data_IF_329780026113
#
_entry.id   IF_329780026113
#
_cell.length_a   1.000
_cell.length_b   1.000
_cell.length_c   1.000
_cell.angle_alpha   90.00
_cell.angle_beta   90.00
_cell.angle_gamma   90.00
#
_symmetry.space_group_name_H-M   'P 1'
#
loop_
_entity.id
_entity.type
_entity.pdbx_description
1 polymer ?
#
# COMPACT_ATOMS: atom_id res chain seq x y z
N UNK A 1 -6.03 -2.95 -0.71
CA UNK A 1 -7.84 -3.12 -1.06
C UNK A 1 -8.39 -4.50 -1.19
N UNK A 2 -9.27 -4.34 -0.63
CA UNK A 2 -9.67 -6.29 -0.81
C UNK A 2 -9.79 -6.15 -2.47
N UNK A 3 -9.95 -5.01 -3.39
CA UNK A 3 -9.69 -5.08 -4.78
C UNK A 3 -8.50 -5.95 -5.35
N UNK A 4 -8.56 -6.81 -6.21
CA UNK A 4 -6.83 -7.39 -6.97
C UNK A 4 -6.36 -5.89 -7.78
N UNK A 5 -5.86 -5.72 -8.55
CA UNK A 5 -5.16 -4.76 -9.43
C UNK A 5 -5.93 -4.98 -10.52
N UNK A 6 -6.01 -6.28 -10.95
CA UNK A 6 -6.84 -6.78 -12.24
C UNK A 6 -8.49 -5.33 -12.19
N UNK A 7 -9.24 -5.99 -10.68
CA UNK A 7 -10.78 -5.54 -11.04
C UNK A 7 -10.49 -3.95 -10.58
N UNK A 8 -9.21 -3.58 -10.03
CA UNK A 8 -9.39 -2.03 -10.04
C UNK A 8 -9.34 -1.61 -12.01
N UNK A 9 -8.51 -1.97 -12.28
CA UNK A 9 -8.26 -1.50 -13.79
C UNK A 9 -9.74 -1.82 -14.23
N UNK A 10 -10.21 -3.17 -14.48
CA UNK A 10 -11.53 -3.19 -15.14
C UNK A 10 -12.30 -2.43 -14.46
N UNK A 11 -12.49 -2.20 -12.64
CA UNK A 11 -13.88 -0.84 -12.80
C UNK A 11 -13.13 0.55 -13.30
N UNK A 12 -12.03 1.02 -13.50
CA UNK A 12 -11.87 2.08 -14.43
C UNK A 12 -12.13 2.20 -15.47
N UNK A 13 -11.81 0.77 -16.07
CA UNK A 13 -12.00 0.61 -17.67
C UNK A 13 -13.67 0.76 -17.92
N UNK A 14 -14.87 0.43 -16.65
CA UNK A 14 -16.19 0.04 -16.93
C UNK A 14 -16.49 1.36 -16.08
N UNK A 15 -15.80 2.65 -15.82
CA UNK A 15 -16.18 3.81 -15.53
C UNK A 15 -16.05 4.51 -16.54
N UNK A 16 -15.17 4.11 -17.49
CA UNK A 16 -14.89 5.06 -18.75
C UNK A 16 -14.20 6.65 -18.47
N UNK A 17 -14.16 7.45 -19.34
CA UNK A 17 -13.07 8.51 -19.26
C UNK A 17 -14.04 9.49 -20.24
N UNK A 18 -13.44 11.17 -19.42
CA UNK A 18 -14.10 12.24 -20.18
C UNK A 18 -15.95 12.23 -20.52
N UNK A 19 -16.65 12.41 -21.49
CA UNK A 19 -18.19 12.75 -21.55
C UNK A 19 -18.15 11.02 -21.32
N UNK A 20 -17.69 10.13 -21.34
CA UNK A 20 -18.38 8.98 -21.60
C UNK A 20 -18.27 8.30 -20.24
N UNK A 21 -18.03 8.78 -19.15
CA UNK A 21 -18.40 8.27 -17.59
C UNK A 21 -19.55 7.96 -17.09
N UNK A 22 -19.70 6.35 -16.62
CA UNK A 22 -20.88 6.02 -16.07
C UNK A 22 -21.27 6.07 -14.82
N UNK A 23 -21.89 6.43 -14.77
CA UNK A 23 -22.38 6.78 -13.14
C UNK A 23 -21.66 5.67 -12.29
N UNK A 24 -21.13 5.66 -10.94
CA UNK A 24 -20.87 4.77 -9.74
C UNK A 24 -21.54 3.55 -9.69
N UNK A 25 -22.96 3.96 -9.82
CA UNK A 25 -24.14 2.83 -9.49
C UNK A 25 -23.88 1.70 -10.43
N UNK A 26 -24.03 2.58 -12.18
CA UNK A 26 -23.90 1.68 -13.40
C UNK A 26 -22.50 0.58 -13.12
N UNK A 27 -21.69 1.22 -12.56
CA UNK A 27 -20.14 0.39 -12.73
C UNK A 27 -20.39 -0.99 -11.86
N UNK A 28 -20.91 -0.55 -10.89
CA UNK A 28 -21.40 -1.52 -9.71
C UNK A 28 -21.83 -2.67 -10.04
N UNK A 29 -23.01 -2.42 -10.77
CA UNK A 29 -23.82 -3.03 -11.81
C UNK A 29 -23.09 -3.93 -12.66
N UNK A 30 -22.65 -3.63 -13.60
CA UNK A 30 -21.68 -4.00 -14.92
C UNK A 30 -20.61 -5.02 -14.15
N UNK A 31 -19.80 -4.36 -13.26
CA UNK A 31 -19.00 -5.36 -12.28
C UNK A 31 -19.30 -6.60 -11.97
N UNK A 32 -20.93 -6.57 -11.38
CA UNK A 32 -20.75 -7.40 -10.37
C UNK A 32 -22.22 -8.29 -11.53
N UNK A 33 -21.93 -8.14 -12.62
CA UNK A 33 -23.04 -8.96 -13.39
C UNK A 33 -21.66 -9.68 -14.09
N UNK A 34 -20.50 -9.20 -14.60
CA UNK A 34 -18.90 -9.59 -15.22
C UNK A 34 -18.66 -10.45 -14.24
N UNK A 35 -18.61 -10.38 -12.82
CA UNK A 35 -18.37 -11.55 -11.64
C UNK A 35 -19.01 -11.57 -10.58
N UNK A 36 -19.94 -12.72 -11.44
CA UNK A 36 -21.18 -13.04 -10.66
C UNK A 36 -20.82 -14.47 -9.30
N UNK A 37 -19.63 -14.74 -9.51
CA UNK A 37 -19.41 -15.79 -8.41
C UNK A 37 -18.23 -15.39 -7.73
N UNK A 38 -18.58 -14.15 -7.20
CA UNK A 38 -17.81 -13.24 -6.47
C UNK A 38 -18.21 -13.55 -5.04
N UNK A 39 -17.95 -13.74 -3.90
CA UNK A 39 -18.24 -13.72 -2.86
C UNK A 39 -18.48 -12.64 -2.28
N UNK A 40 -17.84 -11.36 -2.85
CA UNK A 40 -18.65 -9.96 -1.91
C UNK A 40 -19.04 -9.41 -3.07
N UNK A 41 -20.12 -9.07 -3.67
CA UNK A 41 -20.34 -8.00 -4.66
C UNK A 41 -19.45 -6.51 -3.99
N UNK A 42 -19.23 -6.21 -5.74
CA UNK A 42 -19.18 -4.53 -4.74
C UNK A 42 -19.89 -3.74 -4.90
N UNK A 43 -19.88 -2.23 -4.17
CA UNK A 43 -20.44 -1.54 -4.01
C UNK A 43 -20.41 -0.33 -4.51
N UNK A 44 -21.31 0.99 -4.80
CA UNK A 44 -21.27 2.38 -5.71
C UNK A 44 -20.13 2.81 -4.83
N UNK A 45 -20.02 2.74 -3.43
CA UNK A 45 -18.42 3.57 -2.38
C UNK A 45 -17.46 2.78 -2.82
N UNK A 46 -17.23 1.28 -2.92
CA UNK A 46 -16.43 0.78 -3.27
C UNK A 46 -15.72 1.30 -4.97
N UNK A 47 -16.66 1.45 -5.83
CA UNK A 47 -16.15 1.93 -7.21
C UNK A 47 -15.60 3.61 -6.92
N UNK A 48 -16.60 4.48 -6.16
CA UNK A 48 -15.87 6.01 -5.99
C UNK A 48 -14.71 6.31 -5.23
N UNK A 49 -14.24 4.44 -4.25
CA UNK A 49 -13.45 4.55 -3.45
C UNK A 49 -11.82 4.28 -4.32
N UNK A 50 -12.16 3.66 -5.26
CA UNK A 50 -10.99 3.37 -6.50
C UNK A 50 -10.80 4.13 -7.29
N UNK A 51 -11.92 4.65 -7.92
CA UNK A 51 -12.00 6.14 -8.54
C UNK A 51 -11.21 7.51 -7.87
N UNK A 52 -11.52 7.48 -6.72
CA UNK A 52 -10.96 8.51 -5.85
C UNK A 52 -9.29 8.44 -5.95
N UNK A 53 -9.36 7.05 -5.76
CA UNK A 53 -7.77 6.77 -5.20
C UNK A 53 -6.41 6.73 -6.61
N UNK A 54 -7.08 6.53 -7.72
CA UNK A 54 -6.27 6.46 -8.98
C UNK A 54 -6.63 8.10 -9.34
N UNK A 55 -6.96 8.70 -9.34
CA UNK A 55 -7.38 10.71 -9.60
C UNK A 55 -6.38 10.80 -8.59
N UNK A 56 -5.57 10.51 -7.11
CA UNK A 56 -4.93 11.11 -6.01
C UNK A 56 -3.59 10.56 -6.53
N UNK A 57 -3.68 9.73 -6.83
CA UNK A 57 -2.23 8.46 -6.98
C UNK A 57 -1.71 8.26 -8.29
N UNK A 58 -2.74 8.60 -9.37
CA UNK A 58 -2.60 7.81 -11.10
C UNK A 58 -2.00 6.66 -10.66
N UNK A 59 -2.39 5.19 -9.66
CA UNK A 59 -1.83 4.68 -9.64
C UNK A 59 -2.77 2.99 -9.35
N UNK A 60 -2.84 1.78 -9.82
CA UNK A 60 -3.90 0.78 -9.13
C UNK A 60 -2.93 -0.02 -8.13
N UNK A 61 -1.66 0.26 -8.27
CA UNK A 61 -0.83 -0.75 -7.44
C UNK A 61 -0.93 -0.62 -5.75
N UNK A 62 -0.93 -1.79 -5.36
CA UNK A 62 -0.85 -1.65 -3.55
C UNK A 62 -0.26 -0.90 -2.98
N UNK A 63 -0.57 0.44 -2.26
CA UNK A 63 0.20 1.10 -1.26
C UNK A 63 1.11 0.34 -0.49
N UNK A 64 2.71 0.50 -0.66
CA UNK A 64 3.40 -0.41 0.14
C UNK A 64 3.03 -0.18 2.07
N UNK A 65 2.40 -0.75 2.50
CA UNK A 65 1.85 -1.59 3.52
C UNK A 65 3.26 -0.17 4.34
N UNK A 66 2.58 0.60 5.58
CA UNK A 66 3.18 1.61 6.12
C UNK A 66 3.72 0.22 7.08
N UNK A 67 5.25 -0.02 6.98
CA UNK A 67 5.86 -1.14 7.77
C UNK A 67 5.30 -0.59 9.74
N UNK A 68 5.92 -1.08 10.39
CA UNK A 68 6.65 -0.85 11.80
C UNK A 68 7.67 0.33 11.63
N UNK A 69 7.43 1.20 12.04
CA UNK A 69 8.29 2.51 11.72
C UNK A 69 9.40 1.79 13.01
N UNK A 70 10.36 2.31 12.31
CA UNK A 70 11.90 1.82 12.90
C UNK A 70 12.36 2.39 13.96
N UNK A 71 12.47 1.78 14.97
CA UNK A 71 12.96 2.19 16.65
C UNK A 71 14.14 3.31 16.37
N UNK A 72 14.87 3.07 15.61
CA UNK A 72 16.04 4.29 15.30
C UNK A 72 15.77 5.09 14.25
N UNK A 73 16.22 6.26 14.18
CA UNK A 73 16.23 7.59 13.50
C UNK A 73 17.66 6.95 12.32
N UNK A 74 18.08 7.74 11.48
CA UNK A 74 18.96 7.14 10.32
C UNK A 74 20.09 7.81 11.05
N UNK A 75 20.38 9.07 11.49
CA UNK A 75 21.66 9.07 12.05
C UNK A 75 22.26 7.80 12.65
N UNK A 76 21.02 7.63 14.20
CA UNK A 76 21.54 6.36 15.10
C UNK A 76 21.62 4.93 13.98
N UNK A 77 21.28 4.81 12.59
CA UNK A 77 21.26 3.60 12.37
C UNK A 77 22.61 3.87 11.40
N UNK A 78 22.89 4.92 10.84
CA UNK A 78 24.43 5.45 10.68
C UNK A 78 25.53 4.74 11.47
N UNK A 79 25.38 5.73 12.76
CA UNK A 79 26.66 5.51 13.53
C UNK A 79 26.25 4.05 14.05
N UNK A 80 25.86 2.84 14.50
CA UNK A 80 25.26 1.48 14.30
C UNK A 80 26.54 0.70 13.00
N UNK A 81 25.97 1.26 11.76
CA UNK A 81 26.96 0.69 10.26
C UNK A 81 28.24 1.09 10.35
N UNK A 82 28.68 2.25 10.60
CA UNK A 82 30.32 2.35 10.86
C UNK A 82 31.03 1.42 12.09
N UNK A 83 29.90 1.71 13.41
CA UNK A 83 30.70 0.52 14.19
C UNK A 83 31.21 -0.64 13.70
N UNK A 84 30.50 -1.16 12.89
CA UNK A 84 31.12 -2.48 12.17
C UNK A 84 32.03 -2.52 11.37
N UNK A 85 32.13 -1.00 10.47
CA UNK A 85 33.09 -0.76 9.65
C UNK A 85 34.65 -0.93 10.29
N UNK A 86 34.52 0.48 11.55
CA UNK A 86 35.45 0.31 12.25
C UNK A 86 36.34 -0.59 12.86
N UNK A 87 35.51 -1.55 13.53
CA UNK A 87 35.35 -2.72 14.66
C UNK A 87 34.71 -4.01 14.00
N UNK A 88 35.39 -4.87 12.70
CA UNK A 88 34.34 -5.67 12.22
C UNK A 88 34.19 -7.44 13.02
N UNK A 89 34.60 -7.15 14.38
CA UNK A 89 34.72 -8.16 15.39
C UNK A 89 34.12 -7.68 16.35
N UNK A 90 33.21 -6.27 16.79
CA UNK A 90 32.42 -6.20 16.80
C UNK A 90 30.96 -7.36 17.42
N UNK A 91 31.02 -7.52 19.36
CA UNK A 91 29.96 -7.70 19.17
C UNK A 91 28.23 -7.08 18.73
N UNK A 92 27.41 -7.61 18.05
CA UNK A 92 26.37 -6.84 17.95
C UNK A 92 25.66 -5.94 19.10
N UNK A 93 26.22 -7.27 20.00
CA UNK A 93 25.49 -6.47 21.18
C UNK A 93 25.51 -4.94 22.40
N UNK A 94 26.63 -4.70 21.50
CA UNK A 94 27.27 -3.53 22.00
C UNK A 94 26.84 -1.97 21.36
N UNK A 95 26.35 -2.12 20.06
CA UNK A 95 25.69 -0.92 19.16
C UNK A 95 24.72 -0.45 19.89
N UNK A 96 24.03 -2.18 20.12
CA UNK A 96 22.36 -2.16 20.23
C UNK A 96 22.38 -1.43 21.87
N UNK A 97 23.40 -1.56 22.48
CA UNK A 97 23.06 -0.88 23.92
C UNK A 97 23.70 0.62 24.06
N UNK A 98 24.71 0.59 23.21
CA UNK A 98 25.08 2.18 22.96
C UNK A 98 23.83 2.83 22.15
N UNK A 99 23.30 2.92 21.41
CA UNK A 99 21.87 3.22 21.00
C UNK A 99 20.91 3.03 21.25
N UNK A 100 20.53 2.33 22.66
CA UNK A 100 19.50 2.09 23.44
C UNK A 100 18.21 1.57 22.09
N UNK A 101 19.03 0.41 21.41
CA UNK A 101 17.74 -0.20 20.12
C UNK A 101 17.24 -0.80 21.20
N UNK A 102 17.18 -1.70 22.16
CA UNK A 102 16.87 -2.92 22.86
C UNK A 102 16.86 -2.14 24.23
N UNK A 103 15.66 -1.57 25.39
CA UNK A 103 15.27 -1.93 26.14
C UNK A 103 14.01 -3.29 25.77
N UNK A 104 14.59 -4.22 27.25
CA UNK A 104 13.59 -5.26 27.74
C UNK A 104 14.15 -5.41 28.56
#
# INVERSE_FOLDING_TARGET
>A
MENSEFERITVLMMRGYGERMRSYAEVAELFNEEFPNRNNPITRFTVARIVQWFNDTYSVKDRPKPGRAPVIDEEKSLDVMQSFVEDPHISTRRPVLEHDISQS
#
